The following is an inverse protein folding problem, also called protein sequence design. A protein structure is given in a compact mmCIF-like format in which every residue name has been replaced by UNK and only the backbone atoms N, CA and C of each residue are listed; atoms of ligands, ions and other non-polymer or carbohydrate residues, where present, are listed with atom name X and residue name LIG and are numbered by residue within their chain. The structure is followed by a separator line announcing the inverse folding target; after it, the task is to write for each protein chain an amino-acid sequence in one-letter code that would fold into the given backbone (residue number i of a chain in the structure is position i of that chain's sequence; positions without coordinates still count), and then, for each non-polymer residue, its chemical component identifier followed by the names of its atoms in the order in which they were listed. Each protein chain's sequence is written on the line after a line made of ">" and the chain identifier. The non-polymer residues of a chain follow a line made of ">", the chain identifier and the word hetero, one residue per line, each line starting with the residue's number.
data_IF_455378177891
#
_entry.id   IF_455378177891
#
_cell.length_a   1.000
_cell.length_b   1.000
_cell.length_c   1.000
_cell.angle_alpha   90.00
_cell.angle_beta   90.00
_cell.angle_gamma   90.00
#
_symmetry.space_group_name_H-M   'P 1'
#
loop_
_entity.id
_entity.type
_entity.pdbx_description
1 polymer ?
#
# COMPACT_ATOMS: atom_id res chain seq x y z
N UNK A 1 19.10 16.52 15.55
CA UNK A 1 17.59 15.87 16.04
C UNK A 1 17.50 14.41 14.98
N UNK A 2 17.30 13.12 15.40
CA UNK A 2 17.77 12.43 14.47
C UNK A 2 15.93 11.60 14.00
N UNK A 3 15.26 12.86 13.88
CA UNK A 3 13.56 12.58 13.84
C UNK A 3 12.80 13.76 14.12
N UNK A 4 12.49 14.67 12.52
CA UNK A 4 11.40 15.10 12.58
C UNK A 4 9.91 14.98 13.37
N UNK A 5 9.79 15.98 14.27
CA UNK A 5 8.49 16.06 14.38
C UNK A 5 7.61 16.87 14.21
N UNK A 6 7.49 17.49 13.33
CA UNK A 6 7.37 18.86 12.91
C UNK A 6 7.94 19.58 12.28
N UNK A 7 7.66 20.85 11.47
CA UNK A 7 7.85 21.77 10.48
C UNK A 7 7.60 23.36 10.48
N UNK A 8 8.26 23.88 10.18
CA UNK A 8 7.97 25.65 10.06
C UNK A 8 7.29 26.15 8.57
N UNK A 9 6.89 27.02 8.41
CA UNK A 9 5.50 27.69 9.13
C UNK A 9 4.61 26.83 9.79
N UNK A 10 4.00 26.99 11.25
CA UNK A 10 3.06 25.97 11.68
C UNK A 10 1.33 27.16 11.26
N UNK A 11 0.97 26.94 10.13
CA UNK A 11 -0.15 27.87 9.64
C UNK A 11 -1.23 27.35 10.87
N UNK A 12 -1.88 28.58 11.07
CA UNK A 12 -2.93 28.49 11.88
C UNK A 12 -4.47 28.03 11.24
N UNK A 13 -4.93 27.57 12.08
CA UNK A 13 -6.18 26.45 11.69
C UNK A 13 -6.27 25.17 12.04
N UNK A 14 -7.32 24.02 12.24
CA UNK A 14 -7.07 22.71 12.06
C UNK A 14 -7.15 22.34 10.69
N UNK A 15 -6.10 20.93 10.82
CA UNK A 15 -6.16 20.53 9.13
C UNK A 15 -7.23 19.18 9.02
N UNK A 16 -8.40 20.01 8.96
CA UNK A 16 -9.55 19.00 8.73
C UNK A 16 -9.00 17.31 7.71
N UNK A 17 -8.21 17.50 6.80
CA UNK A 17 -7.79 16.72 5.70
C UNK A 17 -7.21 15.82 6.04
N UNK A 18 -5.61 16.32 6.95
CA UNK A 18 -4.77 16.01 7.44
C UNK A 18 -5.03 14.39 8.15
N UNK A 19 -5.96 15.31 9.38
CA UNK A 19 -6.48 14.29 10.04
C UNK A 19 -7.10 13.41 10.00
N UNK A 20 -8.42 14.11 8.66
CA UNK A 20 -9.13 12.47 8.20
C UNK A 20 -8.10 11.62 7.71
N UNK A 21 -7.54 11.72 7.05
CA UNK A 21 -6.24 10.52 5.62
C UNK A 21 -5.43 10.14 7.31
N UNK A 22 -5.51 10.97 7.97
CA UNK A 22 -4.63 9.99 9.31
C UNK A 22 -5.47 8.83 9.71
N UNK A 23 -6.73 9.86 10.31
CA UNK A 23 -7.86 8.30 10.79
C UNK A 23 -8.30 7.52 10.42
N UNK A 24 -8.65 7.90 8.57
CA UNK A 24 -8.76 6.94 7.93
C UNK A 24 -7.38 5.90 7.74
N UNK A 25 -6.61 6.36 7.28
CA UNK A 25 -5.43 4.97 7.26
C UNK A 25 -5.28 4.36 8.67
N UNK A 26 -4.97 4.71 9.64
CA UNK A 26 -4.97 4.09 11.17
C UNK A 26 -6.26 3.37 11.25
N UNK A 27 -7.48 3.76 11.10
CA UNK A 27 -8.64 2.98 11.08
C UNK A 27 -8.50 2.07 10.53
N UNK A 28 -8.16 1.60 8.75
CA UNK A 28 -7.64 0.68 8.55
C UNK A 28 -7.23 0.14 8.79
N UNK A 29 -5.98 0.42 9.14
CA UNK A 29 -5.23 -0.25 9.99
C UNK A 29 -5.37 -1.34 10.86
N UNK A 30 -5.92 -0.28 12.08
CA UNK A 30 -6.57 -1.44 13.03
C UNK A 30 -7.35 -1.88 12.97
N UNK A 31 -8.21 -1.73 12.17
CA UNK A 31 -9.58 -2.44 12.18
C UNK A 31 -9.63 -3.67 10.96
N UNK A 32 -8.77 -3.85 10.27
CA UNK A 32 -8.74 -4.35 9.15
C UNK A 32 -7.46 -5.23 8.88
N UNK A 33 -6.27 -4.37 8.93
CA UNK A 33 -5.64 -4.50 8.45
C UNK A 33 -4.31 -5.59 9.88
N UNK A 34 -4.48 -5.22 11.07
CA UNK A 34 -3.55 -5.84 12.30
C UNK A 34 -4.81 -7.07 12.56
N UNK A 35 -5.98 -6.96 12.88
CA UNK A 35 -6.70 -8.39 13.57
C UNK A 35 -5.96 -9.36 12.00
N UNK A 36 -6.49 -9.11 10.51
CA UNK A 36 -6.61 -10.16 9.37
C UNK A 36 -5.06 -10.63 9.21
N UNK A 37 -3.86 -9.71 9.89
CA UNK A 37 -2.48 -10.23 9.53
C UNK A 37 -1.62 -11.37 10.70
N UNK A 38 -3.45 -11.30 11.93
CA UNK A 38 -2.99 -12.27 12.78
C UNK A 38 -3.66 -13.84 12.50
N UNK A 39 -4.77 -13.57 11.72
CA UNK A 39 -6.07 -14.62 11.07
C UNK A 39 -5.40 -15.52 9.92
N UNK A 40 -5.53 -16.53 9.55
CA UNK A 40 -5.12 -17.36 8.68
C UNK A 40 -6.31 -17.08 7.27
N UNK A 41 -5.71 -17.43 6.17
CA UNK A 41 -6.89 -17.35 5.14
C UNK A 41 -7.94 -18.37 4.92
N UNK A 42 -8.75 -18.03 4.70
CA UNK A 42 -9.96 -19.37 4.96
C UNK A 42 -9.50 -20.15 3.64
N UNK A 43 -9.57 -21.59 4.08
CA UNK A 43 -9.15 -22.41 2.70
C UNK A 43 -9.94 -22.76 1.57
N UNK A 44 -11.15 -21.97 1.80
CA UNK A 44 -12.52 -22.27 0.78
C UNK A 44 -12.44 -21.05 0.22
N UNK A 45 -11.76 -19.81 0.30
CA UNK A 45 -11.89 -18.55 -0.36
C UNK A 45 -10.93 -19.28 -1.69
N UNK A 46 -11.91 -18.71 -2.76
CA UNK A 46 -11.39 -18.72 -4.13
C UNK A 46 -10.17 -18.11 -4.05
N UNK A 47 -9.84 -16.68 -4.13
CA UNK A 47 -9.17 -15.88 -3.87
C UNK A 47 -7.55 -16.36 -3.39
N UNK A 48 -7.97 -17.33 -2.16
CA UNK A 48 -6.50 -18.06 -1.89
C UNK A 48 -5.75 -18.45 -3.27
N UNK A 49 -6.82 -19.37 -4.12
CA UNK A 49 -5.85 -20.16 -5.04
C UNK A 49 -4.98 -19.47 -6.06
N UNK A 50 -5.72 -18.33 -6.16
CA UNK A 50 -5.26 -17.55 -7.11
C UNK A 50 -3.89 -16.96 -6.16
N UNK A 51 -3.70 -15.99 -5.00
CA UNK A 51 -3.15 -15.89 -4.82
C UNK A 51 -1.58 -16.94 -4.17
N UNK A 52 -2.10 -17.64 -4.04
CA UNK A 52 -1.15 -19.06 -4.34
C UNK A 52 -0.19 -19.75 -5.24
N UNK A 53 -1.31 -19.07 -6.70
CA UNK A 53 -0.67 -19.48 -7.99
C UNK A 53 0.17 -19.16 -8.17
N UNK A 54 0.23 -17.05 -7.86
CA UNK A 54 1.12 -16.18 -8.14
C UNK A 54 2.23 -16.74 -6.91
N UNK A 55 2.35 -16.71 -5.81
CA UNK A 55 3.42 -17.42 -5.06
C UNK A 55 4.68 -17.94 -5.84
N UNK A 56 3.71 -18.75 -6.21
CA UNK A 56 4.17 -20.46 -6.82
C UNK A 56 5.23 -19.95 -7.46
N UNK A 57 4.89 -19.40 -8.87
CA UNK A 57 5.59 -18.62 -10.42
C UNK A 57 6.47 -17.74 -9.69
N UNK A 58 6.43 -16.78 -8.67
CA UNK A 58 7.33 -15.79 -8.24
C UNK A 58 8.35 -16.58 -7.47
N UNK A 59 8.40 -17.52 -6.40
CA UNK A 59 9.40 -18.01 -5.76
C UNK A 59 9.85 -19.71 -6.71
N UNK A 60 8.96 -19.70 -8.12
CA UNK A 60 10.01 -20.76 -8.88
C UNK A 60 9.48 -22.27 -8.67
N UNK A 61 8.61 -22.34 -7.61
CA UNK A 61 8.34 -23.68 -7.26
C UNK A 61 9.08 -24.31 -6.31
N UNK A 62 10.13 -23.46 -5.53
CA UNK A 62 10.52 -23.55 -3.82
C UNK A 62 10.01 -23.86 -2.90
N UNK A 63 8.47 -24.03 -3.13
CA UNK A 63 7.65 -23.69 -1.28
C UNK A 63 6.73 -24.81 -2.27
N UNK A 64 6.20 -25.65 -0.86
CA UNK A 64 5.43 -26.41 -1.15
C UNK A 64 3.95 -25.91 -1.08
N UNK A 65 2.92 -26.31 -2.07
CA UNK A 65 1.64 -25.15 -2.07
C UNK A 65 1.17 -25.84 -0.90
N UNK A 66 1.41 -26.46 0.05
CA UNK A 66 0.88 -27.02 1.48
C UNK A 66 1.24 -25.80 2.46
N UNK A 67 2.73 -25.71 1.95
CA UNK A 67 3.66 -24.85 3.33
C UNK A 67 2.58 -23.56 3.04
N UNK A 68 2.81 -23.23 1.93
CA UNK A 68 2.16 -21.81 1.30
C UNK A 68 1.13 -21.58 2.20
N UNK A 69 -0.08 -22.36 1.93
CA UNK A 69 -1.56 -22.18 2.63
C UNK A 69 -1.43 -22.22 4.39
N UNK A 70 -0.42 -22.52 4.96
CA UNK A 70 -0.57 -22.39 6.10
C UNK A 70 0.38 -21.05 6.62
N UNK A 71 1.08 -20.81 5.61
CA UNK A 71 1.48 -19.04 5.65
C UNK A 71 0.73 -18.04 5.25
N UNK A 72 -0.13 -17.90 4.79
CA UNK A 72 -1.14 -17.14 4.30
C UNK A 72 -1.80 -16.60 5.30
N UNK A 73 -1.84 -15.60 5.46
CA UNK A 73 -2.91 -14.27 6.48
C UNK A 73 -4.18 -14.22 5.90
N UNK A 74 -5.15 -13.83 6.27
CA UNK A 74 -6.55 -13.27 5.79
C UNK A 74 -5.77 -11.74 5.11
N UNK A 75 -4.84 -11.14 5.84
CA UNK A 75 -4.50 -9.80 5.46
C UNK A 75 -4.39 -9.76 4.13
N UNK A 76 -3.56 -11.11 3.82
CA UNK A 76 -2.60 -11.08 2.32
C UNK A 76 -3.80 -11.06 1.63
N UNK A 77 -4.78 -11.93 1.83
CA UNK A 77 -5.91 -11.59 0.67
C UNK A 77 -6.51 -10.22 0.56
N UNK A 78 -6.32 -9.94 1.51
CA UNK A 78 -7.12 -8.79 1.48
C UNK A 78 -6.42 -7.55 0.32
N UNK A 79 -4.94 -7.57 0.48
CA UNK A 79 -4.44 -7.03 -0.07
C UNK A 79 -4.63 -7.36 -1.56
N UNK A 80 -4.43 -8.61 -1.99
CA UNK A 80 -4.31 -9.41 -2.91
C UNK A 80 -5.24 -8.80 -3.86
N UNK A 81 -6.65 -9.08 -3.25
CA UNK A 81 -8.26 -8.35 -3.79
C UNK A 81 -8.18 -7.17 -4.06
N UNK A 82 -8.08 -5.89 -2.58
CA UNK A 82 -8.19 -4.70 -2.99
C UNK A 82 -6.54 -3.58 -3.36
N UNK A 83 -5.27 -4.81 -3.27
CA UNK A 83 -4.40 -3.86 -4.02
C UNK A 83 -4.25 -3.67 -5.23
N UNK A 84 -3.65 -2.49 -5.81
CA UNK A 84 -3.66 -2.71 -6.83
C UNK A 84 -2.46 -3.55 -7.96
N UNK A 85 -3.17 -4.02 -8.91
CA UNK A 85 -2.60 -5.55 -9.09
C UNK A 85 -2.56 -5.21 -10.83
N UNK A 86 -1.33 -4.49 -11.54
CA UNK A 86 -1.49 -4.67 -13.10
C UNK A 86 -1.89 -5.87 -13.71
N UNK A 87 -1.85 -6.84 -13.47
CA UNK A 87 -2.38 -8.37 -14.38
C UNK A 87 -4.11 -7.93 -14.43
N UNK A 88 -5.07 -7.49 -13.16
CA UNK A 88 -5.89 -7.41 -12.58
C UNK A 88 -6.09 -5.81 -12.49
N UNK A 89 -6.32 -4.93 -13.23
CA UNK A 89 -6.40 -3.42 -12.92
C UNK A 89 -7.89 -3.12 -12.68
N UNK A 90 -8.23 -2.50 -11.80
CA UNK A 90 -9.70 -1.83 -11.95
C UNK A 90 -9.13 -0.46 -10.68
N UNK A 91 -10.42 0.49 -11.08
CA UNK A 91 -10.34 1.57 -10.75
C UNK A 91 -10.46 1.58 -8.85
N UNK A 92 -11.19 0.91 -8.23
CA UNK A 92 -11.21 0.62 -7.05
C UNK A 92 -10.18 -0.06 -6.33
N UNK A 93 -9.37 -0.70 -6.34
CA UNK A 93 -7.66 -0.70 -6.22
C UNK A 93 -6.92 0.09 -6.10
N UNK A 94 -6.86 0.91 -7.11
CA UNK A 94 -6.35 2.53 -7.53
C UNK A 94 -6.86 3.22 -6.25
N UNK A 95 -7.64 3.47 -5.45
CA UNK A 95 -7.97 4.47 -4.57
C UNK A 95 -8.03 3.15 -2.97
N UNK A 96 -8.23 1.93 -2.84
CA UNK A 96 -8.19 1.39 -1.60
C UNK A 96 -7.04 1.05 -1.20
N UNK A 97 -5.83 0.81 -2.21
CA UNK A 97 -4.33 0.69 -1.97
C UNK A 97 -3.52 1.55 -1.43
N UNK A 98 -3.95 3.06 -1.57
CA UNK A 98 -3.73 3.98 -0.51
C UNK A 98 -3.94 3.96 0.82
N UNK A 99 -4.83 3.38 0.96
CA UNK A 99 -4.71 2.68 2.76
C UNK A 99 -4.21 1.39 3.30
N UNK A 100 -3.79 0.93 2.04
CA UNK A 100 -3.23 0.04 2.39
C UNK A 100 -2.24 -0.59 3.60
N UNK A 101 -1.45 -0.85 3.79
CA UNK A 101 -0.29 -0.78 4.87
C UNK A 101 0.47 -1.93 4.74
N UNK A 102 1.52 -2.19 4.37
CA UNK A 102 2.33 -3.62 4.74
C UNK A 102 2.86 -4.10 6.06
N UNK A 103 2.84 -2.84 6.90
CA UNK A 103 3.24 -3.03 8.56
C UNK A 103 2.89 -2.22 9.25
N UNK A 104 3.57 -2.10 10.37
CA UNK A 104 3.42 -0.85 11.56
C UNK A 104 4.38 -0.11 11.11
N UNK A 105 5.73 -0.66 10.58
CA UNK A 105 6.96 0.60 10.77
C UNK A 105 6.56 1.28 8.79
N UNK A 106 6.07 1.10 8.15
CA UNK A 106 5.37 1.68 6.70
C UNK A 106 4.16 2.55 7.72
N UNK A 107 3.18 2.07 8.30
CA UNK A 107 2.19 2.84 8.63
C UNK A 107 3.07 4.49 9.22
N UNK A 108 3.46 4.40 10.39
CA UNK A 108 4.15 4.95 11.35
C UNK A 108 4.85 5.81 10.48
N UNK A 109 6.04 5.34 9.07
CA UNK A 109 6.44 6.26 8.32
C UNK A 109 5.44 7.39 7.60
N UNK A 110 4.41 6.56 6.94
CA UNK A 110 3.32 7.65 6.48
C UNK A 110 2.11 8.67 7.17
N UNK A 111 2.55 8.40 8.40
CA UNK A 111 1.26 8.91 9.04
C UNK A 111 3.15 10.18 10.01
N UNK A 112 3.41 9.84 9.90
CA UNK A 112 5.13 11.07 10.48
C UNK A 112 4.65 11.65 8.99
N UNK A 113 5.36 11.47 7.93
CA UNK A 113 4.82 12.46 6.64
C UNK A 113 4.00 13.31 6.92
N UNK A 114 2.47 12.76 7.24
CA UNK A 114 1.33 13.44 6.85
C UNK A 114 1.44 14.20 7.81
N UNK A 115 1.75 13.89 9.11
CA UNK A 115 1.71 14.80 10.19
C UNK A 115 2.86 16.23 10.60
N UNK A 116 3.96 15.82 9.61
CA UNK A 116 4.76 16.80 9.35
C UNK A 116 4.43 17.90 8.49
N UNK A 117 3.80 17.51 7.34
CA UNK A 117 3.73 18.32 5.78
C UNK A 117 2.84 18.39 5.22
N UNK A 118 1.54 17.52 6.24
CA UNK A 118 0.07 17.62 5.74
C UNK A 118 -0.66 18.77 5.82
N UNK A 119 -0.36 19.78 7.03
CA UNK A 119 -1.19 20.81 7.63
C UNK A 119 -0.59 21.87 6.37
N UNK A 120 0.23 21.84 6.36
CA UNK A 120 1.47 23.10 5.32
C UNK A 120 0.59 22.70 3.87
N UNK A 121 0.64 21.62 3.90
CA UNK A 121 0.08 21.63 1.88
C UNK A 121 -1.14 21.97 1.96
N UNK A 122 -2.30 21.42 3.05
CA UNK A 122 -3.54 21.50 3.28
C UNK A 122 -3.80 23.17 3.40
N UNK A 123 -3.20 24.33 4.37
CA UNK A 123 -3.44 25.48 4.15
C UNK A 123 -2.63 25.94 2.97
N UNK A 124 -2.15 25.84 2.11
CA UNK A 124 -1.89 26.36 0.79
C UNK A 124 -2.12 26.20 0.00
N UNK A 125 -2.90 24.87 -0.13
CA UNK A 125 -3.82 24.30 -1.22
C UNK A 125 -5.32 24.86 -1.20
N UNK A 126 -5.60 24.45 -0.19
CA UNK A 126 -7.11 24.45 0.58
C UNK A 126 -7.57 22.64 0.90
N UNK A 127 -8.28 22.59 1.43
CA UNK A 127 -8.55 20.85 1.30
C UNK A 127 -8.94 20.55 0.43
N UNK A 128 -9.85 20.84 -0.44
CA UNK A 128 -10.44 19.68 -2.00
C UNK A 128 -9.37 19.76 -2.10
N UNK A 129 -8.31 20.86 -3.06
CA UNK A 129 -7.34 20.84 -3.85
C UNK A 129 -6.35 19.81 -3.12
N UNK A 130 -6.32 19.96 -1.72
CA UNK A 130 -5.62 19.07 -0.96
C UNK A 130 -5.26 17.44 -1.31
N UNK A 131 -6.93 17.32 -1.08
CA UNK A 131 -7.46 16.03 -0.79
C UNK A 131 -7.23 15.15 -2.23
N UNK A 132 -7.29 16.23 -3.45
CA UNK A 132 -7.38 15.50 -4.79
C UNK A 132 -5.88 15.74 -5.35
N UNK A 133 -5.09 16.12 -4.49
CA UNK A 133 -3.74 16.06 -4.47
C UNK A 133 -2.76 14.70 -4.43
N UNK A 134 -3.77 14.54 -2.86
CA UNK A 134 -3.29 13.40 -2.63
C UNK A 134 -4.07 12.13 -3.29
N UNK A 135 -4.55 11.70 -3.23
CA UNK A 135 -5.53 10.81 -4.78
C UNK A 135 -4.81 11.01 -6.04
N UNK A 136 -4.50 12.34 -6.46
CA UNK A 136 -4.19 11.77 -8.05
C UNK A 136 -2.75 11.41 -7.91
N UNK A 137 -2.10 12.17 -6.47
CA UNK A 137 -0.22 11.74 -6.54
C UNK A 137 -0.19 9.97 -5.88
N UNK A 138 -0.82 9.51 -5.06
CA UNK A 138 -1.01 8.29 -4.77
C UNK A 138 -1.28 7.01 -5.92
N UNK A 139 -2.43 7.33 -6.82
CA UNK A 139 -2.75 6.70 -8.63
C UNK A 139 -1.24 6.85 -9.02
N UNK A 140 -0.35 8.06 -9.10
CA UNK A 140 0.69 8.38 -9.95
C UNK A 140 1.81 7.18 -9.14
N UNK A 141 1.63 7.65 -8.32
CA UNK A 141 2.85 6.56 -7.98
C UNK A 141 2.55 5.17 -7.62
N UNK A 142 1.36 4.85 -7.01
CA UNK A 142 1.09 3.54 -8.09
C UNK A 142 1.69 2.85 -9.16
N UNK A 143 0.69 3.53 -10.08
CA UNK A 143 1.26 3.52 -11.48
C UNK A 143 2.26 3.77 -12.04
N UNK A 144 3.67 4.61 -11.68
CA UNK A 144 4.68 4.75 -11.62
C UNK A 144 5.42 3.47 -10.97
N UNK A 145 5.17 2.90 -9.94
CA UNK A 145 5.63 1.62 -9.23
C UNK A 145 5.75 0.36 -10.27
N UNK A 146 4.21 0.32 -10.31
CA UNK A 146 4.17 -0.60 -11.78
C UNK A 146 4.98 -0.73 -12.96
N UNK A 147 4.93 0.76 -13.45
CA UNK A 147 5.94 0.72 -14.74
C UNK A 147 7.38 0.13 -14.12
N UNK A 148 7.65 1.29 -12.95
CA UNK A 148 9.32 1.00 -12.60
C UNK A 148 9.95 -0.82 -12.37
N UNK A 149 8.79 -1.40 -11.78
CA UNK A 149 9.16 -3.02 -11.80
C UNK A 149 9.14 -3.91 -12.75
N UNK A 150 8.45 -3.46 -13.85
CA UNK A 150 8.15 -4.05 -15.13
C UNK A 150 9.73 -3.95 -15.46
N UNK A 151 10.04 -2.59 -15.53
CA UNK A 151 10.97 -2.45 -15.99
C UNK A 151 12.24 -3.02 -15.81
N UNK A 152 12.74 -3.44 -14.71
CA UNK A 152 13.46 -3.66 -13.88
C UNK A 152 13.65 -5.47 -14.35
N UNK A 153 12.35 -5.43 -14.11
CA UNK A 153 12.49 -7.26 -14.50
C UNK A 153 12.35 -7.38 -16.12
N UNK A 154 12.44 -6.56 -17.22
CA UNK A 154 12.70 -6.57 -18.57
C UNK A 154 13.95 -6.16 -18.76
N UNK A 155 14.96 -5.72 -17.66
CA UNK A 155 16.06 -5.18 -18.09
C UNK A 155 17.11 -6.47 -17.24
N UNK A 156 16.41 -7.05 -16.28
CA UNK A 156 17.23 -8.53 -15.50
C UNK A 156 16.74 -9.65 -16.76
N UNK A 157 15.94 -9.97 -17.44
CA UNK A 157 15.74 -10.49 -18.21
C UNK A 157 16.95 -10.52 -19.55
N UNK A 158 17.02 -9.30 -20.17
CA UNK A 158 18.37 -9.09 -21.29
C UNK A 158 19.64 -9.59 -20.84
N UNK A 159 19.70 -9.00 -19.28
CA UNK A 159 21.21 -9.62 -19.45
C UNK A 159 21.27 -10.97 -18.59
N UNK A 160 20.20 -11.41 -18.41
CA UNK A 160 20.95 -13.46 -19.02
C UNK A 160 20.36 -13.59 -19.70
N UNK A 161 20.35 -13.31 -20.94
CA UNK A 161 20.06 -13.25 -22.39
C UNK A 161 21.72 -13.80 -23.09
N UNK A 162 22.19 -12.91 -22.29
CA UNK A 162 23.53 -12.08 -23.15
C UNK A 162 24.56 -13.10 -22.08
N UNK A 163 24.61 -13.71 -21.01
CA UNK A 163 25.75 -14.89 -20.14
C UNK A 163 24.97 -16.34 -21.06
#
# INVERSE_FOLDING_TARGET
>A
MFLPLGDEPNPRGVPWVTYGLITANVAVYLLISLPLSFTRADPTDPALAAYIGVLLEQFGGRLSPAELVGQVSAYDLVVFTHGFRPADPHLAALFTSLFLHAGFLHLAGNMLFLWIYGDNVEHRLGQVRYLAAYLATGVAATLFHTVFDRWLIHLGRCRRKER
#
